data_IF_936731176184
#
_entry.id   IF_936731176184
#
_cell.length_a   1.000
_cell.length_b   1.000
_cell.length_c   1.000
_cell.angle_alpha   90.00
_cell.angle_beta   90.00
_cell.angle_gamma   90.00
#
_symmetry.space_group_name_H-M   'P 1'
#
loop_
_entity.id
_entity.type
_entity.pdbx_description
1 polymer ?
#
# COMPACT_ATOMS: atom_id res chain seq x y z
N UNK A 1 72.82 -40.91 2.68
CA UNK A 1 71.82 -40.08 3.39
C UNK A 1 70.95 -40.81 4.34
N UNK A 2 70.79 -40.67 5.36
CA UNK A 2 70.32 -42.01 6.37
C UNK A 2 68.55 -41.67 5.58
N UNK A 3 67.81 -43.39 5.59
CA UNK A 3 66.49 -43.08 5.32
C UNK A 3 65.85 -42.67 6.20
N UNK A 4 66.00 -42.27 7.84
CA UNK A 4 65.33 -41.92 8.98
C UNK A 4 65.28 -39.88 8.44
N UNK A 5 66.03 -39.92 7.89
CA UNK A 5 66.03 -38.44 7.37
C UNK A 5 65.12 -37.58 6.59
N UNK A 6 65.30 -38.77 5.60
CA UNK A 6 64.28 -38.88 4.43
C UNK A 6 62.52 -39.34 4.89
N UNK A 7 62.37 -39.91 5.81
CA UNK A 7 61.18 -40.38 6.38
C UNK A 7 60.81 -39.05 7.26
N UNK A 8 61.15 -38.21 8.01
CA UNK A 8 61.08 -37.25 8.91
C UNK A 8 60.89 -36.54 7.91
N UNK A 9 61.69 -35.72 7.13
CA UNK A 9 61.51 -34.96 6.10
C UNK A 9 59.60 -34.92 5.33
N UNK A 10 59.79 -36.07 4.72
CA UNK A 10 58.27 -36.52 4.20
C UNK A 10 57.30 -36.35 5.16
N UNK A 11 57.28 -36.54 6.58
CA UNK A 11 56.58 -36.07 7.44
C UNK A 11 56.23 -34.98 7.83
N UNK A 12 57.19 -33.94 7.78
CA UNK A 12 56.86 -32.89 8.21
C UNK A 12 56.26 -32.15 6.71
N UNK A 13 56.30 -32.29 5.62
CA UNK A 13 55.44 -32.15 4.42
C UNK A 13 54.24 -32.45 4.24
N UNK A 14 54.24 -33.67 4.75
CA UNK A 14 52.78 -34.30 4.52
C UNK A 14 51.59 -33.35 5.46
N UNK A 15 52.20 -33.12 6.72
CA UNK A 15 51.91 -32.15 7.78
C UNK A 15 51.37 -31.01 7.37
N UNK A 16 52.39 -30.15 6.74
CA UNK A 16 51.79 -28.83 6.12
C UNK A 16 50.92 -29.02 4.98
N UNK A 17 51.00 -29.89 4.72
CA UNK A 17 50.09 -30.18 3.52
C UNK A 17 48.66 -30.31 3.50
N UNK A 18 48.48 -31.17 4.93
CA UNK A 18 47.19 -31.38 5.88
C UNK A 18 46.59 -30.54 6.39
N UNK A 19 47.66 -29.53 7.03
CA UNK A 19 47.12 -28.00 7.63
C UNK A 19 47.02 -27.03 6.36
N UNK A 20 47.05 -26.85 5.26
CA UNK A 20 47.14 -25.59 4.38
C UNK A 20 45.68 -26.59 3.45
N UNK A 21 45.36 -27.65 3.28
CA UNK A 21 43.87 -28.41 2.46
C UNK A 21 42.88 -27.97 4.17
N UNK A 22 43.51 -28.17 5.49
CA UNK A 22 42.60 -27.94 6.48
C UNK A 22 42.10 -26.49 6.10
N UNK A 23 42.68 -25.40 6.41
CA UNK A 23 42.48 -24.40 6.51
C UNK A 23 41.99 -23.75 4.66
N UNK A 24 41.92 -24.21 3.76
CA UNK A 24 41.25 -24.04 2.88
C UNK A 24 39.89 -24.08 2.35
N UNK A 25 39.48 -25.91 3.57
CA UNK A 25 38.36 -26.00 3.39
C UNK A 25 37.81 -25.26 4.59
N UNK A 26 38.07 -25.04 5.65
CA UNK A 26 37.68 -24.21 6.46
C UNK A 26 37.28 -22.67 5.89
N UNK A 27 37.91 -22.27 5.41
CA UNK A 27 37.90 -20.82 4.44
C UNK A 27 37.07 -20.79 3.72
N UNK A 28 36.51 -21.68 2.62
CA UNK A 28 35.82 -21.94 1.43
C UNK A 28 34.39 -21.69 2.39
N UNK A 29 34.71 -22.56 3.43
CA UNK A 29 33.12 -23.14 4.24
C UNK A 29 32.87 -21.56 5.03
N UNK A 30 33.33 -21.06 5.44
CA UNK A 30 33.16 -20.37 5.81
C UNK A 30 32.72 -18.91 5.40
N UNK A 31 33.43 -18.62 3.53
CA UNK A 31 33.02 -17.90 3.20
C UNK A 31 31.41 -18.15 2.24
N UNK A 32 31.42 -19.28 2.36
CA UNK A 32 29.96 -19.50 1.78
C UNK A 32 28.91 -19.40 2.28
N UNK A 33 29.35 -19.56 3.96
CA UNK A 33 27.97 -19.31 4.98
C UNK A 33 27.89 -18.00 4.96
N UNK A 34 28.87 -17.04 5.17
CA UNK A 34 28.86 -15.17 4.88
C UNK A 34 28.15 -14.82 3.94
N UNK A 35 28.13 -15.58 2.36
CA UNK A 35 27.45 -14.99 1.73
C UNK A 35 26.07 -15.16 1.95
N UNK A 36 25.49 -16.88 2.03
CA UNK A 36 24.61 -17.05 2.41
C UNK A 36 23.74 -16.45 3.57
N UNK A 37 24.61 -15.84 4.69
CA UNK A 37 23.70 -14.94 5.75
C UNK A 37 23.48 -13.79 5.47
N UNK A 38 24.22 -12.84 4.72
CA UNK A 38 24.81 -11.67 3.94
C UNK A 38 23.28 -11.49 2.99
N UNK A 39 22.77 -12.95 2.03
CA UNK A 39 21.84 -12.59 1.08
C UNK A 39 20.61 -12.82 2.09
N UNK A 40 20.73 -13.23 3.12
CA UNK A 40 19.01 -13.46 3.57
C UNK A 40 19.10 -12.20 4.55
N UNK A 41 19.39 -11.73 4.74
CA UNK A 41 19.75 -10.10 5.82
C UNK A 41 19.27 -9.32 4.65
N UNK A 42 19.92 -9.17 3.18
CA UNK A 42 19.42 -8.18 2.52
C UNK A 42 17.94 -8.42 1.89
N UNK A 43 17.79 -9.62 1.77
CA UNK A 43 16.36 -9.90 1.39
C UNK A 43 15.38 -9.38 2.57
N UNK A 44 15.80 -9.78 3.98
CA UNK A 44 14.91 -9.16 5.09
C UNK A 44 14.69 -8.03 4.97
N UNK A 45 15.72 -7.25 4.91
CA UNK A 45 15.87 -5.93 5.19
C UNK A 45 14.76 -4.92 4.16
N UNK A 46 14.85 -5.80 2.67
CA UNK A 46 14.29 -5.12 1.66
C UNK A 46 12.75 -5.36 1.79
N UNK A 47 12.10 -6.69 2.54
CA UNK A 47 11.03 -7.07 2.67
C UNK A 47 10.58 -6.48 3.85
N UNK A 48 11.43 -5.45 4.70
CA UNK A 48 10.66 -4.62 5.95
C UNK A 48 10.94 -3.34 5.00
N UNK A 49 11.56 -3.22 4.38
CA UNK A 49 11.30 -1.49 3.72
C UNK A 49 10.35 -1.69 2.96
N UNK A 50 10.00 -2.73 2.01
CA UNK A 50 8.57 -2.83 1.29
C UNK A 50 6.97 -2.98 2.35
N UNK A 51 7.74 -3.54 3.01
CA UNK A 51 6.10 -3.57 3.93
C UNK A 51 6.25 -2.39 4.68
N UNK A 52 6.72 -0.92 4.97
CA UNK A 52 6.75 -0.14 5.44
C UNK A 52 6.45 0.79 4.14
N UNK A 53 6.74 1.15 2.81
CA UNK A 53 6.22 1.68 1.32
C UNK A 53 4.25 1.22 1.48
N UNK A 54 4.23 -0.44 1.77
CA UNK A 54 2.60 -0.63 1.62
C UNK A 54 2.17 0.18 2.46
N UNK A 55 2.55 0.09 4.02
CA UNK A 55 1.97 0.40 5.17
C UNK A 55 1.47 2.06 4.78
N UNK A 56 2.16 2.82 4.44
CA UNK A 56 2.16 4.31 3.72
C UNK A 56 1.50 5.03 2.41
N UNK A 57 1.35 3.73 1.75
CA UNK A 57 0.10 3.55 0.55
C UNK A 57 -1.19 3.20 1.09
N UNK A 58 -1.60 2.21 2.19
CA UNK A 58 -2.70 2.08 2.70
C UNK A 58 -3.42 3.57 3.48
N UNK A 59 -2.44 3.64 3.94
CA UNK A 59 -2.34 5.29 4.57
C UNK A 59 -3.05 6.64 4.12
N UNK A 60 -2.70 6.72 2.95
CA UNK A 60 -2.50 7.23 2.09
C UNK A 60 -4.01 7.17 1.54
N UNK A 61 -4.41 6.03 1.21
CA UNK A 61 -5.69 5.23 0.58
C UNK A 61 -6.59 5.69 1.33
N UNK A 62 -6.80 5.35 2.67
CA UNK A 62 -7.30 5.44 3.33
C UNK A 62 -7.84 6.67 3.94
N UNK A 63 -7.19 7.88 3.60
CA UNK A 63 -7.21 9.18 3.91
C UNK A 63 -7.83 9.76 2.53
N UNK A 64 -7.30 8.84 1.52
CA UNK A 64 -8.14 9.29 0.32
C UNK A 64 -9.89 9.29 0.54
N UNK A 65 -10.30 8.04 0.82
CA UNK A 65 -11.45 7.28 1.23
C UNK A 65 -12.58 8.64 2.05
N UNK A 66 -11.75 8.55 3.09
CA UNK A 66 -12.49 9.55 4.28
C UNK A 66 -12.26 11.01 3.48
N UNK A 67 -11.37 11.62 2.81
CA UNK A 67 -12.01 12.83 2.13
C UNK A 67 -12.62 13.34 1.28
N UNK A 68 -13.19 12.29 0.39
CA UNK A 68 -14.00 11.63 -0.52
C UNK A 68 -15.35 11.35 -0.02
N UNK A 69 -15.32 11.40 1.28
CA UNK A 69 -16.62 10.54 1.71
C UNK A 69 -17.56 11.57 1.28
N UNK A 70 -19.09 11.43 1.34
CA UNK A 70 -19.98 12.35 1.31
C UNK A 70 -20.23 13.67 2.65
N UNK A 71 -19.96 13.13 3.80
CA UNK A 71 -19.96 14.36 4.79
C UNK A 71 -18.69 14.73 4.54
N UNK A 72 -17.46 14.74 4.72
CA UNK A 72 -16.15 15.40 4.05
C UNK A 72 -16.44 16.10 2.79
N UNK A 73 -17.09 15.98 2.00
CA UNK A 73 -17.13 16.69 0.92
C UNK A 73 -18.18 17.87 1.46
N UNK A 74 -19.57 17.51 1.76
CA UNK A 74 -20.27 18.54 1.92
C UNK A 74 -19.97 19.25 2.86
N UNK A 75 -18.77 19.45 3.93
CA UNK A 75 -17.95 20.01 5.07
C UNK A 75 -17.08 21.14 3.90
N UNK A 76 -16.27 20.10 3.15
CA UNK A 76 -15.45 21.34 2.26
C UNK A 76 -15.47 22.05 1.92
N UNK A 77 -17.32 22.26 1.06
CA UNK A 77 -17.97 23.10 -0.15
C UNK A 77 -18.82 23.67 0.94
N UNK A 78 -19.45 23.42 2.27
CA UNK A 78 -20.51 24.57 3.07
C UNK A 78 -20.00 25.35 2.41
N UNK A 79 -19.02 26.33 2.48
CA UNK A 79 -18.79 27.81 2.53
C UNK A 79 -18.62 27.85 1.23
N UNK A 80 -18.91 27.46 0.35
CA UNK A 80 -18.53 27.90 -1.33
C UNK A 80 -20.19 28.09 -1.96
N UNK A 81 -19.45 29.39 -2.53
CA UNK A 81 -20.59 29.85 -3.69
C UNK A 81 -21.33 29.13 -4.61
N UNK A 82 -22.70 29.17 -5.21
CA UNK A 82 -23.21 28.66 -6.41
C UNK A 82 -23.76 27.82 -5.94
N UNK A 83 -25.07 27.44 -7.22
CA UNK A 83 -25.99 26.31 -7.36
C UNK A 83 -25.89 25.14 -6.74
N UNK A 84 -26.61 24.32 -6.44
CA UNK A 84 -26.63 22.38 -6.45
C UNK A 84 -25.70 22.33 -7.23
N UNK A 85 -26.01 22.66 -8.75
CA UNK A 85 -25.23 22.01 -10.18
C UNK A 85 -23.72 21.97 -10.21
N UNK A 86 -23.80 23.54 -9.31
CA UNK A 86 -22.20 24.07 -9.47
C UNK A 86 -21.69 23.28 -8.58
N UNK A 87 -21.89 23.24 -7.48
CA UNK A 87 -21.36 22.49 -6.17
C UNK A 87 -21.29 20.97 -6.49
N UNK A 88 -22.18 20.37 -7.21
CA UNK A 88 -22.10 18.99 -7.28
C UNK A 88 -20.79 19.04 -8.82
N UNK A 89 -20.59 19.70 -9.18
CA UNK A 89 -19.38 19.72 -10.23
C UNK A 89 -18.06 19.69 -9.49
N UNK A 90 -18.00 20.72 -8.22
CA UNK A 90 -17.11 20.98 -7.56
C UNK A 90 -16.26 19.66 -6.95
N UNK A 91 -17.71 19.35 -6.33
CA UNK A 91 -17.08 17.98 -5.86
C UNK A 91 -17.01 16.87 -6.30
N UNK A 92 -17.27 16.40 -7.62
CA UNK A 92 -17.02 15.60 -8.69
C UNK A 92 -15.81 16.22 -8.93
N UNK A 93 -14.93 16.84 -9.40
CA UNK A 93 -13.80 17.29 -9.58
C UNK A 93 -13.06 17.23 -8.44
N UNK A 94 -13.36 17.45 -7.31
CA UNK A 94 -12.30 17.36 -6.07
C UNK A 94 -11.94 15.50 -5.94
N UNK A 95 -12.88 14.71 -6.17
CA UNK A 95 -12.90 13.54 -6.39
C UNK A 95 -11.98 13.00 -6.93
N UNK A 96 -12.18 13.49 -8.11
CA UNK A 96 -11.22 13.23 -9.45
C UNK A 96 -9.61 13.51 -9.30
N UNK A 97 -9.58 14.96 -8.83
CA UNK A 97 -8.41 15.47 -8.20
C UNK A 97 -7.45 14.73 -7.77
N UNK A 98 -8.46 14.06 -6.16
CA UNK A 98 -7.59 13.61 -5.00
C UNK A 98 -7.53 12.12 -5.33
N UNK A 99 -8.06 11.69 -6.43
CA UNK A 99 -7.94 9.79 -6.94
C UNK A 99 -6.59 10.33 -7.93
N UNK A 100 -6.57 11.54 -8.91
CA UNK A 100 -5.26 11.30 -9.43
C UNK A 100 -4.00 11.41 -8.64
N UNK A 101 -4.39 12.32 -7.73
CA UNK A 101 -2.93 12.67 -7.04
C UNK A 101 -2.13 11.00 -5.99
N UNK A 102 -3.41 10.03 -6.16
CA UNK A 102 -2.77 8.74 -5.25
C UNK A 102 -2.68 7.98 -6.25
N UNK A 103 -2.74 7.83 -7.73
CA UNK A 103 -2.81 7.32 -8.79
C UNK A 103 -1.44 6.22 -8.92
N UNK A 104 -0.72 6.72 -8.09
CA UNK A 104 0.81 6.14 -7.69
C UNK A 104 0.53 4.73 -6.78
N UNK A 105 -0.52 4.65 -6.24
CA UNK A 105 -0.93 3.90 -4.62
C UNK A 105 -0.77 2.62 -4.87
N UNK A 106 -1.20 2.41 -6.59
CA UNK A 106 -1.85 1.26 -6.82
C UNK A 106 -0.70 0.06 -7.21
N UNK A 107 0.84 0.60 -7.09
CA UNK A 107 1.65 -0.57 -7.32
C UNK A 107 1.73 -1.11 -5.92
N UNK A 108 1.50 -0.56 -4.83
CA UNK A 108 1.61 -1.28 -3.37
C UNK A 108 0.66 -2.04 -3.12
N UNK A 109 -0.74 -1.81 -2.73
CA UNK A 109 -1.83 -2.76 -2.83
C UNK A 109 -2.11 -4.06 -3.69
N UNK A 110 -3.26 -5.12 -3.23
CA UNK A 110 -3.89 -5.60 -4.30
C UNK A 110 -4.90 -5.27 -5.55
N UNK A 111 -4.78 -6.07 -6.01
CA UNK A 111 -5.42 -5.76 -7.69
C UNK A 111 -6.92 -5.77 -7.71
N UNK A 112 -7.50 -6.00 -6.35
CA UNK A 112 -8.61 -6.21 -5.74
C UNK A 112 -8.96 -5.12 -5.16
N UNK A 113 -8.01 -4.75 -4.54
CA UNK A 113 -8.33 -3.32 -3.21
C UNK A 113 -8.45 -2.47 -3.97
N UNK A 114 -7.63 -1.73 -4.82
CA UNK A 114 -7.37 -0.87 -6.13
C UNK A 114 -8.44 -0.95 -6.95
N UNK A 115 -9.25 -2.19 -7.65
CA UNK A 115 -10.55 -1.93 -8.03
C UNK A 115 -11.70 -1.85 -7.23
N UNK A 116 -11.48 -2.07 -6.16
CA UNK A 116 -12.49 -1.89 -5.17
C UNK A 116 -12.81 -0.54 -4.81
N UNK A 117 -11.62 -0.11 -4.92
CA UNK A 117 -11.40 1.76 -4.46
C UNK A 117 -11.96 2.18 -6.00
N UNK A 118 -11.84 2.09 -7.07
CA UNK A 118 -12.54 2.64 -8.36
C UNK A 118 -13.69 2.45 -8.26
N UNK A 119 -14.46 1.47 -7.93
CA UNK A 119 -15.79 1.16 -7.77
C UNK A 119 -16.59 1.90 -6.96
N UNK A 120 -15.80 2.24 -5.67
CA UNK A 120 -16.05 3.28 -4.60
C UNK A 120 -16.31 4.51 -4.72
N UNK A 121 -15.08 5.15 -5.70
CA UNK A 121 -14.64 6.28 -6.77
C UNK A 121 -16.32 6.49 -7.42
N UNK A 122 -16.15 5.80 -8.42
CA UNK A 122 -17.51 6.21 -9.49
C UNK A 122 -18.87 5.95 -8.57
N UNK A 123 -18.98 5.03 -7.83
CA UNK A 123 -20.19 4.93 -6.90
C UNK A 123 -20.84 6.54 -6.46
N UNK A 124 -19.85 7.24 -5.62
CA UNK A 124 -19.78 8.40 -4.83
C UNK A 124 -20.01 9.06 -6.35
N UNK A 125 -19.66 9.21 -6.94
CA UNK A 125 -19.60 10.43 -8.59
C UNK A 125 -21.54 10.36 -8.86
N UNK A 126 -21.34 9.01 -9.17
CA UNK A 126 -22.88 8.67 -9.57
C UNK A 126 -23.95 9.19 -8.38
N UNK A 127 -23.63 8.71 -6.93
CA UNK A 127 -24.83 8.94 -6.00
C UNK A 127 -24.69 10.99 -6.02
N UNK A 128 -23.62 11.63 -6.42
CA UNK A 128 -23.59 13.09 -5.92
C UNK A 128 -24.12 13.51 -7.27
N UNK A 129 -24.31 13.36 -8.19
CA UNK A 129 -24.11 13.79 -10.05
C UNK A 129 -26.36 12.98 -9.76
N UNK A 130 -26.62 11.89 -9.31
CA UNK A 130 -28.10 11.53 -9.45
C UNK A 130 -28.21 12.25 -8.43
N UNK A 131 -28.21 12.46 -7.55
CA UNK A 131 -28.87 13.62 -6.22
C UNK A 131 -29.09 14.41 -6.90
N UNK A 132 -28.29 15.32 -7.24
CA UNK A 132 -28.02 16.56 -8.01
C UNK A 132 -29.67 16.52 -9.13
N UNK A 133 -29.17 15.71 -10.15
CA UNK A 133 -30.69 15.71 -11.35
C UNK A 133 -31.97 15.55 -10.62
N UNK A 134 -31.99 15.01 -9.34
CA UNK A 134 -33.47 14.75 -8.37
C UNK A 134 -33.92 16.18 -8.12
N UNK A 135 -33.41 16.89 -7.83
CA UNK A 135 -33.81 18.37 -7.35
C UNK A 135 -34.57 19.17 -8.01
N UNK A 136 -35.25 20.07 -7.69
CA UNK A 136 -36.64 20.86 -7.93
C UNK A 136 -35.21 21.79 -8.70
N UNK A 137 -35.62 22.48 -9.56
CA UNK A 137 -35.04 23.95 -10.32
C UNK A 137 -34.77 24.17 -9.60
N UNK A 138 -35.83 25.03 -8.68
CA UNK A 138 -35.82 26.28 -8.18
C UNK A 138 -34.92 25.49 -6.26
N UNK A 139 -34.60 24.55 -6.12
CA UNK A 139 -33.80 24.42 -4.93
C UNK A 139 -32.09 24.75 -4.67
N UNK A 140 -31.93 24.65 -3.64
CA UNK A 140 -30.88 25.51 -2.71
C UNK A 140 -30.08 25.05 -3.02
N UNK A 141 -28.94 25.11 -2.09
CA UNK A 141 -27.63 24.66 -1.78
C UNK A 141 -27.54 23.78 -0.42
N UNK A 142 -28.47 24.07 0.08
CA UNK A 142 -28.98 23.73 1.48
C UNK A 142 -29.95 22.42 0.97
N UNK A 143 -30.90 22.30 0.18
CA UNK A 143 -31.45 21.55 -0.01
C UNK A 143 -30.88 20.39 -0.89
N UNK A 144 -29.70 20.80 -1.55
CA UNK A 144 -28.63 19.45 -2.32
C UNK A 144 -28.37 18.60 -1.04
N UNK A 145 -27.47 19.24 0.21
CA UNK A 145 -26.75 18.92 0.95
C UNK A 145 -27.76 17.96 1.79
N UNK A 146 -29.07 18.55 1.91
CA UNK A 146 -29.80 17.63 3.26
C UNK A 146 -30.17 16.33 2.28
N UNK A 147 -30.40 16.57 1.00
CA UNK A 147 -30.87 15.46 0.36
C UNK A 147 -30.09 14.25 0.39
N UNK A 148 -28.40 15.07 0.27
CA UNK A 148 -27.32 13.82 -0.04
C UNK A 148 -27.22 13.09 1.53
N UNK A 149 -27.51 13.90 2.57
CA UNK A 149 -27.23 13.47 4.26
C UNK A 149 -28.61 12.03 3.70
N UNK A 150 -29.81 12.81 3.77
CA UNK A 150 -31.06 11.44 3.85
C UNK A 150 -31.22 10.37 3.33
N UNK A 151 -30.59 10.58 1.53
CA UNK A 151 -30.08 9.28 0.64
C UNK A 151 -29.03 8.44 1.58
N UNK A 152 -28.33 9.14 1.75
CA UNK A 152 -27.14 8.42 2.07
C UNK A 152 -27.52 7.76 3.67
N UNK A 153 -28.36 8.15 4.41
CA UNK A 153 -28.90 7.32 5.41
C UNK A 153 -29.77 6.54 4.85
N UNK A 154 -30.54 6.44 4.04
CA UNK A 154 -31.55 5.61 3.16
C UNK A 154 -31.07 4.46 2.27
N UNK A 155 -29.97 5.13 1.97
CA UNK A 155 -29.39 3.51 1.35
C UNK A 155 -28.96 2.15 2.24
N UNK A 156 -27.94 2.62 3.69
CA UNK A 156 -27.68 1.96 4.18
C UNK A 156 -26.29 1.57 3.79
N UNK A 157 -26.03 1.85 3.17
CA UNK A 157 -24.24 1.25 2.70
C UNK A 157 -23.45 3.04 2.63
N UNK A 158 -22.66 3.13 2.63
CA UNK A 158 -21.58 3.89 2.51
C UNK A 158 -20.64 3.76 1.90
N UNK A 159 -20.47 3.78 0.62
CA UNK A 159 -19.25 3.62 -0.16
C UNK A 159 -17.86 3.23 0.62
N UNK A 160 -17.67 4.74 0.85
CA UNK A 160 -15.99 5.06 1.29
C UNK A 160 -15.58 3.70 2.45
N UNK A 161 -16.94 3.53 3.24
CA UNK A 161 -16.28 2.34 4.54
C UNK A 161 -16.36 0.77 3.51
N UNK A 162 -16.69 0.20 3.14
CA UNK A 162 -16.49 -0.67 1.89
C UNK A 162 -15.08 -0.60 1.81
N UNK A 163 -14.10 0.45 1.27
CA UNK A 163 -13.03 0.35 0.24
C UNK A 163 -12.15 0.73 1.61
N UNK A 164 -12.88 1.29 3.09
CA UNK A 164 -11.72 0.89 4.09
C UNK A 164 -11.29 -0.38 5.10
N UNK A 165 -12.78 -1.01 4.67
CA UNK A 165 -12.79 -2.90 5.06
C UNK A 165 -11.95 -2.72 4.30
N UNK A 166 -11.89 -3.11 2.81
CA UNK A 166 -11.17 -3.77 2.02
C UNK A 166 -9.71 -3.47 2.66
N UNK A 167 -9.22 -2.05 2.95
CA UNK A 167 -7.79 -1.52 3.25
C UNK A 167 -7.54 -2.66 4.62
N UNK A 168 -8.46 -2.60 5.51
CA UNK A 168 -8.06 -3.17 6.47
C UNK A 168 -7.86 -5.05 6.37
N UNK A 169 -8.96 -5.79 5.86
CA UNK A 169 -8.80 -6.84 5.40
C UNK A 169 -7.55 -7.19 4.81
N UNK A 170 -7.01 -6.47 4.19
CA UNK A 170 -5.64 -6.54 3.11
C UNK A 170 -4.62 -6.38 4.08
N UNK A 171 -4.81 -5.79 5.07
CA UNK A 171 -3.74 -5.84 6.15
C UNK A 171 -3.53 -6.42 6.96
N UNK A 172 -4.41 -7.11 7.59
CA UNK A 172 -4.83 -7.92 8.49
C UNK A 172 -4.17 -9.09 7.60
N UNK A 173 -3.90 -9.74 6.57
CA UNK A 173 -3.68 -10.46 5.63
C UNK A 173 -1.49 -10.81 5.70
N UNK A 174 -1.14 -9.47 5.57
CA UNK A 174 -0.31 -9.12 5.49
C UNK A 174 0.78 -9.57 7.19
N UNK A 175 0.09 -9.75 8.17
CA UNK A 175 0.71 -9.34 9.33
C UNK A 175 -0.30 -11.12 9.66
N UNK A 176 -0.58 -11.73 9.23
CA UNK A 176 -1.07 -13.53 9.94
C UNK A 176 -0.64 -14.29 8.63
#
# INVERSE_FOLDING_TARGET
>A
MDNQFLISLAMVIATGVLIIVSAYVVLKSMSKNLEKTLRAEIIRQNNKDFAKLKMAAYERLALLLERNSVPALIHKFTKSAGSPQQISEMMQHAINEEFSYNLSQQVYVSAQTWTTLKIVKEQTLIFIKSTEKQLPENATKADFFGTLIVKMQESGEIPHEKGLQMIRSEIELLFN
#
